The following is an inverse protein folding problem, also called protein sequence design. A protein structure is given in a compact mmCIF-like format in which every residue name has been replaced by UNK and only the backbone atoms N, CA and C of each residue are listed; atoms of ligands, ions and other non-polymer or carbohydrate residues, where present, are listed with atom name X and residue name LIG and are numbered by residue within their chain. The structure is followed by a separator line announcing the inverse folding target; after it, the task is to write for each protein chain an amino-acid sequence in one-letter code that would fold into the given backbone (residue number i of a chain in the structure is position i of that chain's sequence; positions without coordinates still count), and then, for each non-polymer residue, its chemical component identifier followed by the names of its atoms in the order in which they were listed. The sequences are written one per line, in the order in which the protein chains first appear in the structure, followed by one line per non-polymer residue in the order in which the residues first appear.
data_IF_202907955958
#
_entry.id   IF_202907955958
#
_cell.length_a   1.000
_cell.length_b   1.000
_cell.length_c   1.000
_cell.angle_alpha   90.00
_cell.angle_beta   90.00
_cell.angle_gamma   90.00
#
_symmetry.space_group_name_H-M   'P 1'
#
loop_
_entity.id
_entity.type
_entity.pdbx_description
1 polymer ?
#
# COMPACT_ATOMS: atom_id res chain seq x y z
N UNK A 1 14.33 -3.60 0.78
CA UNK A 1 13.66 -2.00 0.23
C UNK A 1 14.91 -1.69 -0.67
N UNK A 2 14.21 -0.91 -1.95
CA UNK A 2 15.42 -0.31 -2.93
C UNK A 2 15.41 1.43 -2.41
N UNK A 3 14.17 1.63 -1.79
CA UNK A 3 13.89 3.05 -1.77
C UNK A 3 13.21 3.10 0.09
N UNK A 4 13.43 4.36 0.59
CA UNK A 4 12.66 5.03 1.83
C UNK A 4 11.08 4.43 2.00
N UNK A 5 11.00 4.58 3.20
CA UNK A 5 9.46 3.77 3.42
C UNK A 5 8.54 4.96 3.23
N UNK A 6 8.96 6.54 3.59
CA UNK A 6 8.71 7.39 3.75
C UNK A 6 7.90 7.80 1.96
N UNK A 7 8.59 7.65 0.79
CA UNK A 7 8.42 8.23 -0.53
C UNK A 7 7.12 7.23 -0.57
N UNK A 8 6.91 6.40 -0.63
CA UNK A 8 5.23 5.74 -0.64
C UNK A 8 4.27 7.03 -0.05
N UNK A 9 4.24 7.87 0.66
CA UNK A 9 3.37 8.65 1.01
C UNK A 9 3.05 10.01 -0.21
N UNK A 10 4.23 10.21 -1.12
CA UNK A 10 4.05 11.10 -2.54
C UNK A 10 4.27 9.79 -3.72
N UNK A 11 3.75 9.21 -3.97
CA UNK A 11 3.55 7.85 -4.70
C UNK A 11 2.29 8.25 -5.52
N UNK A 12 2.03 8.45 -6.91
CA UNK A 12 0.84 8.43 -7.97
C UNK A 12 0.14 7.11 -7.59
N UNK A 13 0.86 6.01 -7.54
CA UNK A 13 -0.10 4.78 -8.03
C UNK A 13 1.05 3.90 -7.02
N UNK A 14 0.24 3.26 -5.63
CA UNK A 14 1.22 1.83 -5.45
C UNK A 14 0.42 0.29 -5.92
N UNK A 15 1.24 0.10 -6.09
CA UNK A 15 0.79 -1.63 -6.49
C UNK A 15 1.23 -2.21 -5.92
N UNK A 16 0.30 -3.17 -4.97
CA UNK A 16 0.89 -4.48 -3.98
C UNK A 16 0.60 -5.50 -4.67
N UNK A 17 1.28 -6.18 -5.08
CA UNK A 17 2.00 -7.49 -5.47
C UNK A 17 2.24 -8.90 -4.90
N UNK A 18 1.58 -10.00 -4.02
CA UNK A 18 1.79 -10.89 -3.43
C UNK A 18 2.39 -10.48 -2.50
N UNK A 19 1.59 -9.20 -1.50
CA UNK A 19 1.92 -9.10 0.03
C UNK A 19 1.21 -8.34 0.34
N UNK A 20 0.73 -8.52 1.62
CA UNK A 20 0.10 -8.31 3.07
C UNK A 20 0.68 -7.19 3.93
N UNK A 21 0.97 -5.84 3.50
CA UNK A 21 1.42 -5.20 4.70
C UNK A 21 0.47 -4.86 5.91
N UNK A 22 -0.75 -4.93 5.95
CA UNK A 22 -1.63 -4.60 6.82
C UNK A 22 -1.54 -5.50 8.21
N UNK A 23 -1.42 -6.89 7.38
CA UNK A 23 -0.77 -8.19 8.67
C UNK A 23 0.77 -8.07 8.86
N UNK A 24 2.05 -8.16 7.88
CA UNK A 24 3.05 -7.99 8.09
C UNK A 24 3.68 -6.53 8.32
N UNK A 25 3.38 -5.51 8.51
CA UNK A 25 4.09 -4.33 8.48
C UNK A 25 2.84 -3.52 8.39
N UNK A 26 2.00 -3.56 9.44
CA UNK A 26 1.26 -2.00 9.82
C UNK A 26 1.78 -0.72 9.44
N UNK A 27 3.15 -0.23 9.86
CA UNK A 27 3.56 0.97 9.75
C UNK A 27 3.37 1.12 8.32
N UNK A 28 3.92 0.12 7.37
CA UNK A 28 4.16 0.38 6.07
C UNK A 28 2.44 0.65 5.27
N UNK A 29 1.00 -0.27 5.57
CA UNK A 29 -0.08 -0.15 5.32
C UNK A 29 -0.67 1.19 5.76
N UNK A 30 -0.22 2.13 6.67
CA UNK A 30 -0.75 3.58 7.13
C UNK A 30 0.21 4.27 6.09
N UNK A 31 1.23 4.04 5.18
CA UNK A 31 2.07 4.89 4.17
C UNK A 31 0.97 4.86 3.58
N UNK A 32 0.78 3.54 2.84
CA UNK A 32 -0.44 3.49 1.69
C UNK A 32 -1.66 3.84 1.71
N UNK A 33 -2.01 3.85 3.08
CA UNK A 33 -2.97 4.89 2.92
C UNK A 33 -3.23 6.06 3.10
N UNK A 34 -2.15 6.69 3.68
CA UNK A 34 -1.55 8.06 3.36
C UNK A 34 -1.48 8.52 1.91
N UNK A 35 -0.95 7.52 0.90
CA UNK A 35 -0.49 7.94 -0.44
C UNK A 35 -2.01 7.43 -0.86
N UNK A 36 -3.05 7.32 -0.50
CA UNK A 36 -4.38 7.38 -1.42
C UNK A 36 -5.19 8.53 -0.43
N UNK A 37 -4.63 8.91 0.39
CA UNK A 37 -5.49 10.43 0.81
C UNK A 37 -4.53 11.74 -0.04
N UNK A 38 -3.42 11.28 -0.32
CA UNK A 38 -3.04 12.15 -0.95
C UNK A 38 -3.20 12.02 -2.69
N UNK A 39 -3.99 11.09 -2.87
CA UNK A 39 -4.16 11.07 -4.35
C UNK A 39 -4.11 9.81 -4.92
N UNK A 40 -3.10 9.05 -4.47
CA UNK A 40 -2.66 7.69 -5.24
C UNK A 40 -3.54 6.97 -5.30
N UNK A 41 -3.51 6.22 -7.01
CA UNK A 41 -4.15 5.30 -7.07
C UNK A 41 -3.45 3.62 -6.60
N UNK A 42 -4.22 3.05 -5.58
CA UNK A 42 -3.66 1.94 -4.88
C UNK A 42 -4.35 0.67 -6.17
N UNK A 43 -3.70 -0.32 -6.05
CA UNK A 43 -3.84 -1.76 -6.60
C UNK A 43 -3.25 -2.58 -6.24
N UNK A 44 -4.34 -3.66 -5.75
CA UNK A 44 -3.87 -5.10 -4.85
C UNK A 44 -3.50 -6.43 -5.82
N UNK A 45 -2.66 -7.06 -6.39
CA UNK A 45 -2.94 -8.36 -6.66
C UNK A 45 -2.51 -9.10 -5.63
N UNK A 46 -3.84 -9.58 -4.97
CA UNK A 46 -3.36 -11.02 -3.98
C UNK A 46 -4.48 -12.01 -4.62
N UNK A 47 -4.82 -13.02 -4.85
CA UNK A 47 -5.25 -14.17 -5.35
C UNK A 47 -6.32 -13.92 -3.87
N UNK A 48 -6.07 -13.82 -2.99
CA UNK A 48 -7.34 -13.51 -1.45
C UNK A 48 -7.54 -11.94 -1.30
N UNK A 49 -9.00 -12.02 -0.66
CA UNK A 49 -9.18 -10.92 -0.06
C UNK A 49 -9.21 -10.58 1.33
N UNK A 50 -8.16 -9.52 0.95
CA UNK A 50 -6.57 -9.22 2.17
C UNK A 50 -7.51 -7.84 2.58
N UNK A 51 -6.82 -7.41 3.71
CA UNK A 51 -6.95 -6.12 4.25
C UNK A 51 -6.63 -4.84 3.37
N UNK A 52 -5.57 -4.96 3.24
CA UNK A 52 -5.21 -4.23 1.51
C UNK A 52 -6.15 -3.74 0.85
N UNK A 53 -6.99 -4.64 0.66
CA UNK A 53 -8.10 -4.64 -0.64
C UNK A 53 -9.08 -3.57 -0.22
N UNK A 54 -9.53 -3.12 1.00
CA UNK A 54 -10.25 -2.34 1.60
C UNK A 54 -10.01 -0.61 1.46
N UNK A 55 -8.03 -0.31 1.08
CA UNK A 55 -7.96 0.80 0.73
C UNK A 55 -7.48 0.51 -0.81
N UNK A 56 -8.33 -0.18 -1.24
CA UNK A 56 -8.05 0.06 -2.98
C UNK A 56 -8.79 1.12 -3.65
#
# INVERSE_FOLDING_TARGET
MSNAINEIDNTDLVFVFGYNPADSHPIVANHVINAKRNGAKIIVCDPRKIENCAHC
#
